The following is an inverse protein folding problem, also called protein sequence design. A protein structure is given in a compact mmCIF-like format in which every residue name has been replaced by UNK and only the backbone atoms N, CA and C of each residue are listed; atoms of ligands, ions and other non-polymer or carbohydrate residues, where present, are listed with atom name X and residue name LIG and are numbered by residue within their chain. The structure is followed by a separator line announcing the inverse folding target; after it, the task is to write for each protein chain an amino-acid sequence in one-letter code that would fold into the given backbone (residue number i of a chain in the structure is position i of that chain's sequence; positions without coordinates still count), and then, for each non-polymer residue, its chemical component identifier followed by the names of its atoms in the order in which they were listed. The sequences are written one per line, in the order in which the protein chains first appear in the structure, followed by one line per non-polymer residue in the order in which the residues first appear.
data_IF_946839061813
#
_entry.id   IF_946839061813
#
_cell.length_a   1.000
_cell.length_b   1.000
_cell.length_c   1.000
_cell.angle_alpha   90.00
_cell.angle_beta   90.00
_cell.angle_gamma   90.00
#
_symmetry.space_group_name_H-M   'P 1'
#
loop_
_entity.id
_entity.type
_entity.pdbx_description
1 polymer ?
#
# COMPACT_ATOMS: atom_id res chain seq x y z
N UNK A 1 -0.51 -14.08 -16.77
CA UNK A 1 0.69 -14.53 -15.77
C UNK A 1 0.91 -16.23 -15.98
N UNK A 2 1.68 -17.10 -15.89
CA UNK A 2 2.04 -18.17 -15.78
C UNK A 2 1.28 -18.77 -14.46
N UNK A 3 -0.25 -19.80 -15.10
CA UNK A 3 -0.97 -20.39 -14.21
C UNK A 3 -0.24 -21.34 -13.54
N UNK A 4 -0.46 -21.44 -12.08
CA UNK A 4 0.64 -22.27 -11.12
C UNK A 4 -0.58 -22.49 -10.13
N UNK A 5 -0.49 -23.65 -9.19
CA UNK A 5 -1.22 -24.08 -8.30
C UNK A 5 -1.87 -22.87 -6.94
N UNK A 6 -1.11 -21.46 -7.21
CA UNK A 6 -1.40 -20.74 -6.04
C UNK A 6 -1.59 -19.64 -6.78
N UNK A 7 -1.18 -19.21 -8.05
CA UNK A 7 -1.35 -17.72 -8.81
C UNK A 7 -2.75 -18.88 -10.21
N UNK A 8 -3.74 -18.33 -9.33
CA UNK A 8 -5.06 -18.07 -10.18
C UNK A 8 -5.48 -16.86 -11.23
N UNK A 9 -5.94 -17.27 -12.28
CA UNK A 9 -6.13 -16.00 -13.61
C UNK A 9 -6.91 -14.76 -12.95
N UNK A 10 -7.88 -15.52 -11.82
CA UNK A 10 -8.79 -14.42 -11.26
C UNK A 10 -8.57 -14.50 -9.93
N UNK A 11 -8.40 -13.41 -8.54
CA UNK A 11 -8.49 -13.18 -7.36
C UNK A 11 -9.27 -12.49 -7.05
N UNK A 12 -9.22 -11.68 -5.77
CA UNK A 12 -9.52 -10.96 -4.82
C UNK A 12 -8.56 -10.00 -4.31
N UNK A 13 -8.51 -8.63 -4.77
CA UNK A 13 -7.84 -7.23 -3.95
C UNK A 13 -8.63 -6.73 -3.38
N UNK A 14 -8.02 -6.42 -2.22
CA UNK A 14 -8.82 -5.17 -1.40
C UNK A 14 -8.03 -4.03 -1.13
N UNK A 15 -8.55 -2.72 -2.12
CA UNK A 15 -7.92 -1.31 -1.95
C UNK A 15 -8.53 -0.46 -1.43
N UNK A 16 -7.44 0.50 -0.65
CA UNK A 16 -7.61 1.78 -0.04
C UNK A 16 -7.48 2.66 -0.15
N UNK A 17 -8.14 3.62 -0.46
CA UNK A 17 -7.62 5.36 -1.08
C UNK A 17 -8.03 6.32 0.09
N UNK A 18 -7.37 7.36 0.02
CA UNK A 18 -7.69 8.55 0.76
C UNK A 18 -7.30 9.80 0.37
N UNK A 19 -8.02 10.72 -0.03
CA UNK A 19 -7.40 11.94 -1.02
C UNK A 19 -7.81 12.87 0.19
N UNK A 20 -6.97 13.84 0.91
CA UNK A 20 -6.84 14.54 1.42
C UNK A 20 -6.10 16.03 0.83
N UNK A 21 -5.93 17.48 2.08
CA UNK A 21 -4.91 18.06 1.61
C UNK A 21 -4.24 17.89 3.05
N UNK A 22 -2.43 18.34 3.12
CA UNK A 22 -1.73 18.04 3.76
C UNK A 22 -1.83 16.73 4.53
N UNK A 23 -1.83 15.66 3.78
CA UNK A 23 -1.56 14.32 4.11
C UNK A 23 0.00 13.83 3.06
N UNK A 24 0.34 12.52 3.87
CA UNK A 24 1.87 12.44 3.04
C UNK A 24 1.99 10.96 3.81
N UNK A 25 3.17 10.79 3.25
CA UNK A 25 3.82 8.75 3.99
C UNK A 25 3.58 8.59 5.10
N UNK A 26 4.28 9.55 6.25
CA UNK A 26 3.81 9.47 7.56
C UNK A 26 2.16 8.91 7.66
N UNK A 27 1.27 9.63 6.90
CA UNK A 27 -0.23 9.68 7.16
C UNK A 27 -0.16 7.87 6.98
N UNK A 28 -0.26 7.49 5.88
CA UNK A 28 0.35 6.66 5.18
C UNK A 28 0.33 4.96 5.54
N UNK A 29 1.60 5.52 6.51
CA UNK A 29 2.25 4.67 7.66
C UNK A 29 1.32 4.15 8.60
N UNK A 30 0.58 5.16 9.24
CA UNK A 30 0.08 5.03 10.43
C UNK A 30 -1.24 4.41 10.29
N UNK A 31 -1.97 4.94 8.96
CA UNK A 31 -2.99 4.15 8.45
C UNK A 31 -3.16 2.47 8.33
N UNK A 32 -1.93 2.36 7.89
CA UNK A 32 -1.42 0.38 7.61
C UNK A 32 -1.35 0.36 8.83
N UNK A 33 -0.36 1.01 9.54
CA UNK A 33 0.04 0.37 11.19
C UNK A 33 -1.76 0.12 11.98
N UNK A 34 -2.10 1.06 12.02
CA UNK A 34 -3.50 0.69 12.66
C UNK A 34 -4.94 -0.16 11.77
N UNK A 35 -4.30 -0.09 10.41
CA UNK A 35 -5.84 -1.29 9.85
C UNK A 35 -4.84 -2.60 10.49
N UNK A 36 -3.88 -3.16 10.33
CA UNK A 36 -2.83 -4.10 10.32
C UNK A 36 -3.07 -4.91 11.93
N UNK A 37 -2.99 -3.40 13.10
CA UNK A 37 -2.95 -3.29 14.01
C UNK A 37 -4.31 -4.63 14.47
N UNK A 38 -5.46 -3.44 14.02
CA UNK A 38 -6.97 -4.67 14.24
C UNK A 38 -7.18 -5.74 13.73
N UNK A 39 -6.29 -6.10 13.07
CA UNK A 39 -6.47 -7.89 12.48
C UNK A 39 -5.41 -8.54 13.03
N UNK A 40 -4.49 -8.14 14.37
CA UNK A 40 -3.75 -8.55 15.20
C UNK A 40 -2.44 -8.97 14.13
N UNK A 41 -2.34 -8.31 13.39
CA UNK A 41 -0.47 -8.12 12.59
C UNK A 41 0.23 -6.68 13.48
N UNK A 42 0.91 -6.83 13.94
CA UNK A 42 1.87 -6.00 15.00
C UNK A 42 3.40 -6.06 14.23
N UNK A 43 4.18 -4.76 14.22
CA UNK A 43 5.79 -4.44 14.32
C UNK A 43 5.82 -4.56 12.81
N UNK A 44 5.01 -3.91 11.97
CA UNK A 44 5.45 -3.99 10.55
C UNK A 44 6.66 -3.58 10.57
N UNK A 45 7.11 -3.68 9.30
CA UNK A 45 8.87 -3.58 8.45
C UNK A 45 7.93 -2.64 7.33
N UNK A 46 8.50 -1.57 6.82
CA UNK A 46 8.13 -0.70 5.54
C UNK A 46 9.09 -0.85 4.67
N UNK A 47 9.38 -1.33 3.50
CA UNK A 47 10.26 -1.50 2.58
C UNK A 47 9.98 -0.30 1.40
N UNK A 48 10.99 0.92 0.89
CA UNK A 48 10.91 1.14 -0.20
C UNK A 48 10.94 0.34 -1.81
N UNK A 49 9.79 0.61 -2.71
CA UNK A 49 9.52 -0.49 -3.53
C UNK A 49 9.08 0.99 -4.58
N UNK A 50 8.69 0.11 -6.41
CA UNK A 50 8.67 0.82 -6.69
C UNK A 50 7.36 0.16 -7.65
N UNK A 51 6.52 1.41 -7.66
CA UNK A 51 5.33 1.43 -8.60
C UNK A 51 4.91 2.36 -9.83
N UNK A 52 4.74 2.25 -10.82
CA UNK A 52 4.90 3.04 -11.60
C UNK A 52 3.93 4.88 -11.51
N UNK A 53 2.76 4.66 -10.56
CA UNK A 53 2.16 5.56 -10.44
C UNK A 53 2.04 6.23 -8.92
N UNK A 54 2.84 5.44 -8.44
CA UNK A 54 3.21 5.98 -6.89
C UNK A 54 4.46 6.67 -6.54
N UNK A 55 4.77 7.80 -6.39
CA UNK A 55 5.95 8.18 -5.57
C UNK A 55 5.93 8.99 -4.01
N UNK A 56 6.59 8.70 -3.01
CA UNK A 56 6.84 7.43 -2.93
C UNK A 56 6.26 6.08 -2.75
N UNK A 57 6.97 4.84 -3.07
CA UNK A 57 6.44 3.47 -2.54
C UNK A 57 6.50 2.85 -1.56
N UNK A 58 5.83 2.22 -1.16
CA UNK A 58 6.22 0.53 0.13
C UNK A 58 5.39 -0.23 -0.15
N UNK A 59 6.71 -1.58 -0.27
CA UNK A 59 6.36 -2.91 0.41
C UNK A 59 5.78 -2.79 2.02
N UNK A 60 4.77 -3.38 2.71
CA UNK A 60 4.50 -3.83 3.89
C UNK A 60 4.85 -5.42 4.14
N UNK A 61 5.40 -5.33 5.22
CA UNK A 61 6.14 -6.40 5.70
C UNK A 61 5.55 -6.85 6.95
N UNK A 62 4.38 -8.19 7.60
CA UNK A 62 4.74 -8.83 8.60
C UNK A 62 5.50 -9.85 9.33
N UNK A 63 5.51 -10.14 10.52
CA UNK A 63 6.54 -11.06 10.98
C UNK A 63 5.19 -13.09 10.91
N UNK A 64 5.27 -13.76 10.05
CA UNK A 64 4.93 -14.89 10.26
C UNK A 64 5.44 -15.92 11.57
N UNK A 65 4.44 -16.12 12.25
CA UNK A 65 4.76 -16.28 13.95
C UNK A 65 5.23 -18.39 12.89
N UNK A 66 4.38 -18.65 12.51
CA UNK A 66 4.46 -20.43 11.89
C UNK A 66 5.83 -20.59 10.76
N UNK A 67 6.37 -19.71 10.07
CA UNK A 67 7.30 -19.38 9.14
C UNK A 67 8.53 -19.01 9.49
N UNK A 68 8.31 -17.96 10.75
CA UNK A 68 9.52 -17.39 11.26
C UNK A 68 10.32 -16.43 10.62
N UNK A 69 9.45 -16.01 9.92
CA UNK A 69 9.87 -14.73 8.67
C UNK A 69 9.04 -13.32 8.50
N UNK A 70 9.64 -12.64 7.99
CA UNK A 70 9.12 -11.56 7.59
C UNK A 70 8.34 -12.14 6.07
N UNK A 71 7.19 -11.64 6.19
CA UNK A 71 6.39 -11.77 4.97
C UNK A 71 5.83 -10.60 4.34
N UNK A 72 5.84 -10.47 2.91
CA UNK A 72 5.16 -9.22 2.56
C UNK A 72 3.15 -9.85 2.54
N UNK A 73 2.69 -8.12 3.41
CA UNK A 73 1.43 -8.57 3.55
C UNK A 73 0.34 -7.56 2.51
N UNK A 74 1.23 -6.83 1.90
CA UNK A 74 0.78 -5.79 1.38
C UNK A 74 1.87 -4.55 0.35
N UNK A 75 0.98 -3.43 -0.64
CA UNK A 75 1.65 -2.19 -1.01
C UNK A 75 1.11 -1.32 -0.86
N UNK A 76 1.96 -0.46 -1.14
CA UNK A 76 1.67 0.70 -0.71
C UNK A 76 1.82 1.87 -1.56
N UNK A 77 1.73 3.64 -1.23
CA UNK A 77 2.08 4.47 -1.80
C UNK A 77 1.21 5.67 -1.56
N UNK A 78 2.11 6.92 -2.52
CA UNK A 78 1.42 8.25 -2.74
C UNK A 78 1.11 8.45 -4.34
N UNK A 79 -0.02 8.65 -4.78
CA UNK A 79 -0.02 8.96 -6.41
C UNK A 79 0.60 9.97 -7.04
N UNK A 80 1.33 9.68 -7.54
CA UNK A 80 2.26 10.76 -8.36
C UNK A 80 1.47 11.96 -9.19
N UNK A 81 1.92 13.32 -9.33
CA UNK A 81 0.85 14.78 -9.56
C UNK A 81 0.70 14.34 -10.80
N UNK A 82 1.84 13.40 -11.71
CA UNK A 82 1.26 13.31 -13.02
C UNK A 82 0.34 12.37 -13.65
N UNK A 83 -0.06 11.63 -12.60
CA UNK A 83 -1.48 10.60 -12.82
C UNK A 83 -2.89 11.38 -12.00
N UNK A 84 -2.67 12.52 -11.33
CA UNK A 84 -3.41 12.81 -10.92
C UNK A 84 -4.19 14.15 -11.69
N UNK A 85 -3.05 14.96 -11.97
CA UNK A 85 -3.35 15.96 -12.94
C UNK A 85 -4.61 15.73 -14.16
N UNK A 86 -4.08 15.02 -15.06
CA UNK A 86 -5.06 14.53 -16.26
C UNK A 86 -6.42 14.35 -15.64
N UNK A 87 -6.81 14.08 -14.30
CA UNK A 87 -7.95 13.28 -13.60
C UNK A 87 -8.87 15.32 -12.96
N UNK A 88 -8.05 15.88 -12.93
CA UNK A 88 -8.67 17.04 -12.49
C UNK A 88 -8.73 17.44 -10.95
N UNK A 89 -7.46 16.76 -10.32
CA UNK A 89 -7.53 16.91 -9.34
C UNK A 89 -6.46 17.97 -8.33
N UNK A 90 -7.29 19.05 -7.93
CA UNK A 90 -6.36 20.33 -7.28
C UNK A 90 -5.03 19.88 -6.95
N UNK A 91 -4.06 20.58 -6.78
CA UNK A 91 -2.66 20.32 -6.45
C UNK A 91 -2.01 20.57 -5.57
N UNK A 92 -3.39 21.02 -4.92
CA UNK A 92 -3.16 21.13 -3.03
C UNK A 92 -3.39 19.27 -2.55
N UNK A 93 -4.40 18.37 -3.25
CA UNK A 93 -4.43 17.54 -2.46
C UNK A 93 -3.80 16.22 -3.10
N UNK A 94 -3.54 15.60 -1.93
CA UNK A 94 -2.35 14.26 -1.82
C UNK A 94 -3.25 13.12 -1.58
N UNK A 95 -3.08 11.83 -2.72
CA UNK A 95 -3.47 10.95 -2.74
C UNK A 95 -3.19 9.89 -2.39
N UNK A 96 -3.27 8.96 -0.97
CA UNK A 96 -2.50 7.97 -0.14
C UNK A 96 -2.94 6.22 -0.97
N UNK A 97 -2.55 5.88 -1.27
CA UNK A 97 -3.40 4.23 -1.86
C UNK A 97 -2.68 3.05 -0.98
N UNK A 98 -3.28 1.97 -0.85
CA UNK A 98 -2.21 0.53 -0.46
C UNK A 98 -3.44 -0.30 -0.61
N UNK A 99 -3.00 -1.93 -1.41
CA UNK A 99 -3.61 -2.52 -1.10
C UNK A 99 -2.74 -3.87 -1.64
#
# INVERSE_FOLDING_TARGET
EKLDKTHLAEFHQIEGIIADKNVGLGHLMGIIEKFFNKIGIKDLLFKPTYNPYTEPSLEIYGYHPTLKKMVEIGNSGVFRPEMLRPMGIPEDVQVLGWG
#
